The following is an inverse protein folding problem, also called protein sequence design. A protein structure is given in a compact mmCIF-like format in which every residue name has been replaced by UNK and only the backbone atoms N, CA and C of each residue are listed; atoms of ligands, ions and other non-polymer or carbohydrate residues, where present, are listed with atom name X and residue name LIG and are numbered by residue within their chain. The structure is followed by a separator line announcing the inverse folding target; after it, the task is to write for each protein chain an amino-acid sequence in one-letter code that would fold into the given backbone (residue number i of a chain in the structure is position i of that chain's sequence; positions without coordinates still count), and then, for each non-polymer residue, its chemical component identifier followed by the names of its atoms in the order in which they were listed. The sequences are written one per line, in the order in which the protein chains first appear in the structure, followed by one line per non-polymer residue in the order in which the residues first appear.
data_IF_447729164618
#
_entry.id   IF_447729164618
#
_cell.length_a   1.000
_cell.length_b   1.000
_cell.length_c   1.000
_cell.angle_alpha   90.00
_cell.angle_beta   90.00
_cell.angle_gamma   90.00
#
_symmetry.space_group_name_H-M   'P 1'
#
loop_
_entity.id
_entity.type
_entity.pdbx_description
1 polymer ?
#
# COMPACT_ATOMS: atom_id res chain seq x y z
N UNK A 1 -54.87 -18.66 51.40
CA UNK A 1 -54.30 -18.02 50.54
C UNK A 1 -53.13 -18.14 50.28
N UNK A 2 -51.90 -19.08 49.92
CA UNK A 2 -50.56 -18.95 50.36
C UNK A 2 -49.95 -18.52 48.64
N UNK A 3 -49.25 -17.31 48.89
CA UNK A 3 -48.58 -16.70 47.57
C UNK A 3 -47.11 -17.34 47.88
N UNK A 4 -46.93 -18.35 46.75
CA UNK A 4 -45.76 -18.61 46.29
C UNK A 4 -44.82 -17.29 45.85
N UNK A 5 -43.30 -17.63 46.45
CA UNK A 5 -42.44 -16.90 46.35
C UNK A 5 -41.73 -17.39 45.04
N UNK A 6 -41.93 -17.41 43.74
CA UNK A 6 -40.42 -17.46 42.94
C UNK A 6 -39.50 -17.07 43.03
N UNK A 7 -38.07 -17.55 43.56
CA UNK A 7 -36.98 -17.22 43.72
C UNK A 7 -36.36 -16.74 42.06
N UNK A 8 -36.79 -15.83 41.60
CA UNK A 8 -35.77 -14.93 40.36
C UNK A 8 -34.38 -15.66 41.09
N UNK A 9 -33.82 -16.54 40.54
CA UNK A 9 -32.24 -16.83 40.91
C UNK A 9 -31.93 -15.64 39.62
N UNK A 10 -31.51 -14.17 39.66
CA UNK A 10 -30.36 -13.55 38.72
C UNK A 10 -29.38 -14.02 38.55
N UNK A 11 -29.14 -14.25 37.14
CA UNK A 11 -28.30 -14.70 36.17
C UNK A 11 -27.68 -13.56 35.93
N UNK A 12 -26.55 -13.41 37.22
CA UNK A 12 -25.90 -12.36 36.42
C UNK A 12 -24.65 -12.86 35.61
N UNK A 13 -24.88 -12.71 34.14
CA UNK A 13 -24.04 -13.46 33.13
C UNK A 13 -23.57 -12.09 32.61
N UNK A 14 -22.33 -12.06 33.04
CA UNK A 14 -20.95 -11.54 32.47
C UNK A 14 -21.11 -10.82 31.01
N UNK A 15 -21.44 -9.57 31.61
CA UNK A 15 -21.01 -8.37 29.96
C UNK A 15 -19.58 -8.40 30.08
N UNK A 16 -18.61 -9.40 30.05
CA UNK A 16 -17.29 -8.95 30.15
C UNK A 16 -16.82 -8.74 28.55
N UNK A 17 -16.54 -7.00 27.99
CA UNK A 17 -16.03 -7.09 27.48
C UNK A 17 -15.96 -7.58 25.87
N UNK A 18 -16.55 -7.45 25.10
CA UNK A 18 -16.29 -7.44 23.85
C UNK A 18 -16.29 -5.75 23.14
N UNK A 19 -14.98 -5.00 23.70
CA UNK A 19 -14.56 -4.02 23.00
C UNK A 19 -13.80 -4.59 21.65
N UNK A 20 -14.61 -4.47 20.39
CA UNK A 20 -13.91 -5.21 19.62
C UNK A 20 -12.68 -3.68 19.59
N UNK A 21 -11.59 -4.25 19.54
CA UNK A 21 -10.28 -2.86 19.89
C UNK A 21 -10.72 -2.40 18.34
N UNK A 22 -10.87 -1.53 18.29
CA UNK A 22 -10.78 -0.25 17.21
C UNK A 22 -9.24 -0.90 15.88
N UNK A 23 -9.36 -1.76 14.96
CA UNK A 23 -7.54 -1.95 14.20
C UNK A 23 -6.65 -1.27 15.17
N UNK A 24 -5.87 -1.52 15.74
CA UNK A 24 -4.65 -0.80 16.07
C UNK A 24 -3.79 -0.36 14.89
N UNK A 25 -3.29 0.73 14.16
CA UNK A 25 -2.63 1.11 12.80
C UNK A 25 -3.23 1.84 12.08
N UNK A 26 -2.94 2.53 11.44
CA UNK A 26 -3.87 3.84 10.62
C UNK A 26 -3.98 3.29 8.95
N UNK A 27 -4.57 4.12 8.42
CA UNK A 27 -4.18 3.55 6.86
C UNK A 27 -2.87 3.95 6.53
N UNK A 28 -2.34 2.90 5.87
CA UNK A 28 -0.53 2.56 4.92
C UNK A 28 -0.40 4.24 4.16
N UNK A 29 1.13 4.51 4.32
CA UNK A 29 1.20 5.73 3.22
C UNK A 29 2.16 5.16 2.71
N UNK A 30 3.16 5.72 1.88
CA UNK A 30 4.55 5.39 1.11
C UNK A 30 4.75 6.58 0.35
N UNK A 31 5.91 6.71 0.71
CA UNK A 31 6.69 7.61 -0.33
C UNK A 31 7.31 7.24 -1.96
N UNK A 32 6.78 7.38 -3.10
CA UNK A 32 7.44 7.36 -3.92
C UNK A 32 8.18 7.88 -4.63
N UNK A 33 9.53 7.50 -5.25
CA UNK A 33 10.04 8.36 -6.30
C UNK A 33 10.15 7.51 -7.48
N UNK A 34 10.06 8.71 -8.46
CA UNK A 34 10.51 8.22 -9.72
C UNK A 34 11.15 8.94 -10.87
N UNK A 35 12.42 8.08 -11.53
CA UNK A 35 13.11 8.74 -11.88
C UNK A 35 13.41 8.37 -13.95
N UNK A 36 13.88 9.56 -14.34
CA UNK A 36 13.60 9.39 -16.42
C UNK A 36 14.17 8.26 -16.76
N UNK A 37 15.01 7.16 -16.27
CA UNK A 37 15.43 6.50 -16.99
C UNK A 37 16.52 7.05 -18.36
N UNK A 38 16.69 6.63 -19.52
CA UNK A 38 16.41 5.18 -19.21
C UNK A 38 17.83 4.01 -18.45
N UNK A 39 16.27 3.33 -17.54
CA UNK A 39 17.08 1.79 -16.65
C UNK A 39 16.41 0.84 -16.58
N UNK A 40 17.25 -0.55 -16.72
CA UNK A 40 16.37 -1.63 -16.34
C UNK A 40 16.72 -2.07 -14.80
N UNK A 41 16.09 -2.37 -14.08
CA UNK A 41 16.16 -3.44 -12.83
C UNK A 41 16.78 -4.29 -13.17
N UNK A 42 18.32 -4.51 -12.23
CA UNK A 42 19.05 -5.65 -12.92
C UNK A 42 18.24 -6.89 -11.85
N UNK A 43 18.00 -6.51 -10.57
CA UNK A 43 16.45 -7.64 -9.91
C UNK A 43 15.67 -6.81 -9.18
N UNK A 44 14.42 -7.28 -8.68
CA UNK A 44 13.10 -6.53 -8.37
C UNK A 44 13.48 -6.28 -6.78
N UNK A 45 14.90 -6.43 -6.19
CA UNK A 45 14.91 -6.16 -4.49
C UNK A 45 16.40 -5.25 -4.57
N UNK A 46 16.53 -4.85 -6.04
CA UNK A 46 17.46 -4.22 -6.11
C UNK A 46 17.43 -3.27 -5.56
N UNK A 47 18.09 -2.03 -5.03
CA UNK A 47 18.34 -0.36 -5.08
C UNK A 47 18.72 0.10 -6.27
N UNK A 48 18.11 1.79 -6.84
CA UNK A 48 18.82 2.23 -7.62
C UNK A 48 19.96 2.71 -7.24
N UNK A 49 20.55 2.83 -8.42
CA UNK A 49 21.90 3.34 -8.12
C UNK A 49 21.79 4.78 -7.49
N UNK A 50 22.48 5.28 -7.01
CA UNK A 50 23.08 6.35 -6.63
C UNK A 50 24.24 7.15 -7.61
N UNK A 51 24.54 6.56 -8.51
CA UNK A 51 25.86 6.90 -9.56
C UNK A 51 25.03 8.12 -10.66
N UNK A 52 23.81 8.05 -10.72
CA UNK A 52 22.86 8.85 -11.55
C UNK A 52 22.46 8.14 -12.80
N UNK A 53 22.70 6.88 -12.71
CA UNK A 53 22.67 5.70 -14.22
C UNK A 53 21.10 5.57 -14.26
N UNK A 54 20.59 5.54 -13.46
CA UNK A 54 19.12 5.67 -13.75
C UNK A 54 17.98 7.00 -13.73
N UNK A 55 19.17 7.85 -14.41
CA UNK A 55 18.58 9.58 -14.89
C UNK A 55 18.50 10.56 -13.65
N UNK A 56 17.53 11.24 -14.05
CA UNK A 56 17.08 12.64 -13.08
C UNK A 56 15.88 11.75 -12.18
N UNK A 57 15.85 12.47 -11.14
CA UNK A 57 14.44 12.44 -10.60
C UNK A 57 13.44 13.25 -10.62
N UNK A 58 12.36 13.22 -11.24
CA UNK A 58 11.53 13.28 -11.74
C UNK A 58 10.66 14.14 -10.80
N UNK A 59 10.29 13.00 -9.47
CA UNK A 59 9.17 13.49 -8.40
C UNK A 59 9.15 12.66 -7.71
N UNK A 60 8.87 13.33 -6.58
CA UNK A 60 8.53 12.34 -4.65
C UNK A 60 7.36 12.49 -4.41
N UNK A 61 6.22 11.64 -4.18
CA UNK A 61 4.94 11.91 -3.98
C UNK A 61 4.42 11.24 -2.77
N UNK A 62 4.21 11.47 -1.68
CA UNK A 62 3.66 10.85 -0.70
C UNK A 62 2.24 10.54 -1.07
N UNK A 63 1.99 9.36 -1.11
CA UNK A 63 0.59 8.34 -0.99
C UNK A 63 0.10 7.21 -0.01
N UNK A 64 -1.21 8.44 0.59
CA UNK A 64 -1.74 7.81 1.54
C UNK A 64 -2.47 5.90 0.85
N UNK A 65 -2.96 5.09 1.77
CA UNK A 65 -3.62 4.36 1.11
C UNK A 65 -5.02 4.48 0.42
N UNK A 66 -5.57 3.88 -0.47
CA UNK A 66 -6.49 4.47 -0.90
C UNK A 66 -6.90 5.33 -1.64
N UNK A 67 -5.60 6.39 -1.93
CA UNK A 67 -5.58 7.16 -2.78
C UNK A 67 -5.00 7.51 -3.84
N UNK A 68 -5.76 7.45 -4.82
CA UNK A 68 -5.05 7.25 -7.07
C UNK A 68 -4.18 8.95 -6.43
N UNK A 69 -3.15 8.64 -7.12
CA UNK A 69 -1.86 9.72 -7.29
C UNK A 69 -2.16 9.47 -8.78
N UNK A 70 -2.26 10.56 -9.56
CA UNK A 70 -1.94 10.81 -10.94
C UNK A 70 -0.29 11.28 -10.88
N UNK A 71 0.33 10.19 -11.58
CA UNK A 71 2.02 10.61 -11.81
C UNK A 71 2.52 9.91 -13.17
N UNK A 72 3.23 10.17 -13.72
CA UNK A 72 3.56 10.36 -14.96
C UNK A 72 4.82 9.20 -14.72
N UNK A 73 4.90 7.82 -15.69
CA UNK A 73 6.41 7.10 -15.66
C UNK A 73 6.41 6.74 -17.01
N UNK A 74 7.48 7.59 -17.52
CA UNK A 74 8.22 7.43 -18.49
C UNK A 74 8.44 5.70 -19.38
N UNK A 75 8.33 5.62 -20.53
CA UNK A 75 8.62 4.39 -20.62
C UNK A 75 10.64 4.39 -20.57
N UNK A 76 10.95 3.20 -19.79
CA UNK A 76 12.18 3.11 -19.06
C UNK A 76 12.31 3.16 -18.01
N UNK A 77 11.40 4.24 -17.05
CA UNK A 77 12.03 5.12 -16.17
C UNK A 77 12.05 4.04 -14.81
N UNK A 78 12.53 4.50 -13.76
CA UNK A 78 12.89 3.63 -12.89
C UNK A 78 12.03 4.49 -11.55
N UNK A 79 11.70 3.29 -10.61
CA UNK A 79 10.92 3.70 -9.34
C UNK A 79 11.24 2.73 -8.11
N UNK A 80 10.99 3.63 -6.82
CA UNK A 80 11.29 3.31 -5.64
C UNK A 80 9.96 3.35 -4.61
N UNK A 81 9.82 2.63 -3.76
CA UNK A 81 8.67 2.92 -2.64
C UNK A 81 8.98 3.01 -1.49
N UNK A 82 8.87 3.86 -0.27
CA UNK A 82 8.92 3.35 0.74
C UNK A 82 7.58 3.33 1.88
N UNK A 83 7.55 2.32 2.53
CA UNK A 83 6.42 2.41 3.75
C UNK A 83 6.65 4.00 4.53
N UNK A 84 6.19 4.72 4.48
CA UNK A 84 6.27 5.76 5.71
C UNK A 84 5.06 5.59 6.92
N UNK A 85 3.85 4.74 6.79
CA UNK A 85 3.28 4.75 7.90
C UNK A 85 2.42 2.87 7.61
N UNK A 86 2.47 2.65 8.87
CA UNK A 86 2.19 1.10 9.41
C UNK A 86 0.52 1.04 8.62
N UNK A 87 0.68 0.01 8.03
CA UNK A 87 -0.80 -0.50 7.34
C UNK A 87 -1.51 -1.00 9.39
N UNK A 88 -3.40 -1.02 8.93
CA UNK A 88 -3.72 -1.34 9.24
C UNK A 88 -3.40 -3.19 10.34
N UNK A 89 -3.92 -3.28 11.28
CA UNK A 89 -3.72 -4.43 11.96
C UNK A 89 -3.87 -5.78 11.29
N UNK A 90 -3.40 -6.95 10.64
CA UNK A 90 -3.73 -7.88 10.28
C UNK A 90 -3.73 -7.63 8.60
N UNK A 91 -2.73 -6.81 8.56
CA UNK A 91 -2.64 -6.54 6.96
C UNK A 91 -1.88 -7.55 6.68
N UNK A 92 -1.23 -8.48 5.84
CA UNK A 92 0.07 -9.59 5.15
C UNK A 92 0.70 -9.00 4.70
N UNK A 93 0.34 -8.26 3.19
CA UNK A 93 1.06 -7.44 2.78
C UNK A 93 0.34 -6.12 2.21
N UNK A 94 1.52 -4.88 1.56
CA UNK A 94 1.41 -4.14 0.96
C UNK A 94 1.79 -4.46 -0.59
N UNK A 95 1.52 -3.67 -1.65
CA UNK A 95 1.21 -3.28 -2.82
C UNK A 95 1.80 -2.02 -3.82
N UNK A 96 2.64 -1.80 -4.24
CA UNK A 96 2.22 -0.49 -5.19
C UNK A 96 1.69 -0.85 -6.22
N UNK A 97 0.59 -0.34 -6.58
CA UNK A 97 0.00 -0.56 -7.87
C UNK A 97 0.40 0.43 -9.13
N UNK A 98 0.68 0.42 -10.09
CA UNK A 98 0.90 1.34 -10.82
C UNK A 98 -0.70 0.66 -11.89
N UNK A 99 -1.16 2.19 -12.72
CA UNK A 99 -2.04 1.98 -13.43
C UNK A 99 -1.75 2.62 -15.37
N UNK A 100 -2.04 2.03 -16.32
CA UNK A 100 -1.84 2.54 -17.39
C UNK A 100 -2.14 4.01 -17.71
N UNK A 101 -3.05 4.09 -17.53
CA UNK A 101 -4.05 5.33 -17.78
C UNK A 101 -3.57 6.37 -16.08
N UNK A 102 -4.38 7.54 -16.31
CA UNK A 102 -4.28 8.81 -15.73
C UNK A 102 -5.79 8.43 -14.67
N UNK A 103 -5.40 7.42 -14.03
CA UNK A 103 -6.46 6.92 -12.95
C UNK A 103 -6.21 5.58 -12.38
N UNK A 104 -7.09 5.35 -11.16
CA UNK A 104 -6.56 3.75 -10.51
C UNK A 104 -7.74 3.05 -10.89
N UNK A 105 -8.91 3.10 -11.52
CA UNK A 105 -9.72 2.68 -11.72
C UNK A 105 -9.46 1.21 -12.60
N UNK A 106 -9.50 -0.23 -12.28
CA UNK A 106 -9.46 -1.05 -13.35
C UNK A 106 -10.23 -0.91 -14.28
N UNK A 107 -9.56 -1.19 -15.41
CA UNK A 107 -10.88 -1.40 -16.75
C UNK A 107 -9.98 -2.18 -17.87
N UNK A 108 -10.69 -2.47 -18.79
CA UNK A 108 -10.45 -3.15 -19.94
C UNK A 108 -8.91 -2.57 -20.89
N UNK A 109 -8.88 -1.15 -20.50
CA UNK A 109 -7.66 -0.36 -21.12
C UNK A 109 -6.77 0.27 -19.88
N UNK A 110 -7.61 0.11 -18.75
CA UNK A 110 -6.21 0.42 -17.59
C UNK A 110 -5.53 -1.00 -16.83
N UNK A 111 -4.98 -1.29 -17.27
CA UNK A 111 -4.24 -1.78 -17.12
C UNK A 111 -3.38 -1.86 -15.60
N UNK A 112 -3.45 -2.48 -14.52
CA UNK A 112 -2.71 -2.30 -13.62
C UNK A 112 -1.30 -3.50 -12.98
N UNK A 113 -0.50 -2.98 -12.80
CA UNK A 113 0.46 -4.11 -12.24
C UNK A 113 0.94 -3.76 -10.87
N UNK A 114 0.87 -4.82 -9.88
CA UNK A 114 1.69 -4.70 -8.80
C UNK A 114 3.02 -4.80 -8.18
N UNK A 115 3.71 -4.24 -7.68
CA UNK A 115 4.86 -4.55 -7.20
C UNK A 115 5.18 -4.72 -5.51
N UNK A 116 5.59 -6.03 -5.23
CA UNK A 116 5.30 -6.00 -3.55
C UNK A 116 6.59 -5.18 -2.95
N UNK A 117 5.96 -4.71 -1.78
CA UNK A 117 7.15 -4.52 0.05
C UNK A 117 7.69 -5.59 0.23
N UNK A 118 8.82 -5.35 0.78
CA UNK A 118 9.53 -6.99 1.26
C UNK A 118 9.23 -6.96 2.71
N UNK A 119 8.60 -6.13 3.06
CA UNK A 119 7.24 -6.07 4.36
C UNK A 119 6.11 -4.87 4.64
N UNK A 120 5.74 -4.69 5.64
CA UNK A 120 4.29 -4.25 5.67
C UNK A 120 4.85 -3.38 7.26
N UNK A 121 6.22 -3.15 7.54
CA UNK A 121 7.19 -2.16 8.52
C UNK A 121 7.09 -0.84 7.60
N UNK A 122 7.30 0.41 8.47
CA UNK A 122 7.61 1.46 8.01
C UNK A 122 9.37 1.58 7.66
N UNK A 123 9.00 1.80 6.63
CA UNK A 123 10.94 1.79 6.25
C UNK A 123 11.32 0.73 4.76
N UNK A 124 10.14 -0.29 5.16
CA UNK A 124 9.94 -1.55 3.57
C UNK A 124 10.07 -0.55 2.73
N UNK A 125 10.02 -1.41 1.50
CA UNK A 125 10.74 -0.66 0.17
C UNK A 125 10.06 -1.77 -0.67
N UNK A 126 9.92 -1.10 -2.01
CA UNK A 126 9.94 -1.68 -3.35
C UNK A 126 11.58 -1.49 -3.33
N UNK A 127 12.22 -2.39 -4.22
CA UNK A 127 13.62 -2.32 -4.61
C UNK A 127 14.19 -1.28 -5.10
N UNK A 128 13.43 -1.55 -6.46
CA UNK A 128 13.41 -1.18 -8.24
C UNK A 128 12.58 -1.84 -8.84
N UNK A 129 11.60 -0.79 -9.37
CA UNK A 129 10.49 -1.10 -9.98
C UNK A 129 10.76 -0.23 -11.50
N UNK A 130 10.04 -1.10 -12.53
CA UNK A 130 10.72 -0.61 -13.98
C UNK A 130 9.70 -0.72 -15.35
N UNK A 131 9.09 0.16 -15.84
CA UNK A 131 7.86 0.10 -16.80
C UNK A 131 9.15 -0.17 -17.64
N UNK A 132 9.06 -1.55 -18.05
CA UNK A 132 9.92 -2.07 -19.46
C UNK A 132 8.90 -1.77 -20.71
N UNK A 133 7.48 -2.20 -21.03
CA UNK A 133 6.69 -2.32 -22.14
C UNK A 133 5.91 -1.84 -22.53
N UNK A 134 5.69 -0.64 -21.35
CA UNK A 134 4.44 0.70 -21.86
C UNK A 134 4.87 1.60 -20.34
N UNK A 135 4.50 2.66 -20.55
CA UNK A 135 3.99 4.00 -20.04
C UNK A 135 3.10 3.87 -18.57
N UNK A 136 2.84 4.29 -17.54
CA UNK A 136 2.42 4.47 -16.57
C UNK A 136 1.75 5.93 -16.01
N UNK A 137 0.32 6.39 -15.92
CA UNK A 137 -0.01 7.29 -15.96
C UNK A 137 -0.76 7.78 -14.08
N UNK A 138 -0.84 6.44 -13.11
CA UNK A 138 -1.05 6.53 -12.25
C UNK A 138 -0.92 5.65 -11.40
N UNK A 139 -0.94 5.46 -9.58
CA UNK A 139 -0.04 4.49 -8.65
C UNK A 139 -0.74 4.90 -7.75
N UNK A 140 -1.27 4.06 -6.75
CA UNK A 140 -1.50 3.84 -5.35
C UNK A 140 -0.91 2.98 -5.04
N UNK A 141 -1.02 3.06 -3.17
CA UNK A 141 -0.79 1.62 -2.66
C UNK A 141 -1.98 1.21 -1.81
N UNK A 142 -1.89 -0.01 -1.85
CA UNK A 142 -2.88 -1.03 -1.93
C UNK A 142 -2.14 -2.42 -0.95
N UNK A 143 -2.92 -2.37 0.97
CA UNK A 143 -2.16 -3.04 1.55
C UNK A 143 -3.91 -4.00 2.10
N UNK A 144 -3.65 -5.23 2.23
CA UNK A 144 -4.87 -6.49 2.55
C UNK A 144 -3.91 -7.35 3.33
#
# INVERSE_FOLDING_TARGET
MFFSVVKIVTLAAMFGSALTAKPTGGPAAMTLQIWSGPFTCPAPDSTIPADGSAGTLLTTISIPELTCAVANFPLGSAFNATITATPKTNTLACYVQLFAEQGCGATLTNQYHGYPFDSIAVGSAVGCGNPVAFAYGAVEIVCE
#
